data_IF_063065698002
#
_entry.id   IF_063065698002
#
_cell.length_a   1.000
_cell.length_b   1.000
_cell.length_c   1.000
_cell.angle_alpha   90.00
_cell.angle_beta   90.00
_cell.angle_gamma   90.00
#
_symmetry.space_group_name_H-M   'P 1'
#
loop_
_entity.id
_entity.type
_entity.pdbx_description
1 polymer ?
#
# COMPACT_ATOMS: atom_id res chain seq x y z
N UNK A 1 24.87 -19.86 69.98
CA UNK A 1 24.40 -21.12 69.19
C UNK A 1 23.96 -20.52 67.62
N UNK A 2 24.57 -20.82 66.49
CA UNK A 2 24.64 -20.54 64.99
C UNK A 2 24.81 -19.52 64.76
N UNK A 3 26.38 -18.92 64.65
CA UNK A 3 26.98 -19.70 62.75
C UNK A 3 25.70 -18.27 61.71
N UNK A 4 27.21 -17.83 60.96
CA UNK A 4 27.37 -17.66 59.29
C UNK A 4 26.96 -15.73 59.05
N UNK A 5 27.62 -15.32 58.02
CA UNK A 5 27.98 -14.54 56.87
C UNK A 5 27.03 -15.31 56.01
N UNK A 6 26.52 -14.22 54.97
CA UNK A 6 26.98 -13.94 53.59
C UNK A 6 26.44 -12.36 52.41
N UNK A 7 27.22 -11.83 52.36
CA UNK A 7 26.90 -11.21 51.15
C UNK A 7 26.27 -11.85 49.80
N UNK A 8 24.88 -11.35 49.40
CA UNK A 8 24.22 -12.10 48.06
C UNK A 8 24.52 -10.84 47.07
N UNK A 9 24.78 -11.16 46.10
CA UNK A 9 25.02 -10.66 44.47
C UNK A 9 23.62 -10.71 44.04
N UNK A 10 22.99 -9.79 43.81
CA UNK A 10 21.80 -9.74 42.55
C UNK A 10 22.76 -9.53 40.71
N UNK A 11 22.72 -10.38 40.66
CA UNK A 11 23.05 -10.68 38.82
C UNK A 11 22.25 -9.53 38.17
N UNK A 12 22.59 -8.31 37.70
CA UNK A 12 22.19 -7.48 36.36
C UNK A 12 22.12 -8.10 35.58
N UNK A 13 20.56 -9.10 35.25
CA UNK A 13 20.79 -9.59 33.50
C UNK A 13 20.14 -8.30 32.86
N UNK A 14 21.49 -8.52 31.45
CA UNK A 14 21.25 -7.70 30.67
C UNK A 14 19.91 -8.08 29.83
N UNK A 15 18.94 -8.18 29.88
CA UNK A 15 17.89 -8.40 29.02
C UNK A 15 18.55 -8.24 27.52
N UNK A 16 19.10 -8.64 26.51
CA UNK A 16 19.26 -8.47 25.14
C UNK A 16 18.04 -8.85 24.38
N UNK A 17 16.94 -7.86 23.97
CA UNK A 17 15.53 -7.85 23.15
C UNK A 17 16.00 -8.14 21.86
N UNK A 18 15.77 -9.24 21.41
CA UNK A 18 15.59 -9.66 20.09
C UNK A 18 14.87 -8.21 19.31
N UNK A 19 15.46 -7.25 18.50
CA UNK A 19 14.69 -6.29 17.65
C UNK A 19 13.87 -7.11 16.64
N UNK A 20 12.67 -7.30 17.20
CA UNK A 20 12.28 -7.89 16.17
C UNK A 20 11.55 -6.70 14.88
N UNK A 21 12.14 -7.47 13.63
CA UNK A 21 12.24 -7.16 12.20
C UNK A 21 10.63 -6.94 11.87
N UNK A 22 10.47 -4.99 11.61
CA UNK A 22 9.16 -4.95 11.89
C UNK A 22 8.33 -5.35 10.29
N UNK A 23 7.66 -6.16 10.41
CA UNK A 23 6.66 -7.25 9.09
C UNK A 23 6.00 -5.61 9.02
N UNK A 24 5.33 -4.87 9.67
CA UNK A 24 4.01 -3.81 9.05
C UNK A 24 4.75 -3.40 8.15
N UNK A 25 4.14 -2.55 6.94
CA UNK A 25 4.15 -1.98 6.31
C UNK A 25 3.22 -1.01 5.48
N UNK A 26 2.81 -0.15 7.33
CA UNK A 26 2.00 0.84 7.55
C UNK A 26 1.84 2.38 6.16
N UNK A 27 2.87 2.12 5.83
CA UNK A 27 2.85 3.79 4.66
C UNK A 27 2.41 2.73 3.62
N UNK A 28 2.47 1.32 2.98
CA UNK A 28 1.94 0.74 1.93
C UNK A 28 0.31 0.55 1.62
N UNK A 29 0.00 0.12 3.35
CA UNK A 29 -1.86 -0.18 3.63
C UNK A 29 -2.41 1.61 3.46
N UNK A 30 -1.68 2.38 4.30
CA UNK A 30 -2.27 3.89 3.78
C UNK A 30 -2.33 4.23 2.48
N UNK A 31 -1.26 4.46 1.55
CA UNK A 31 -1.05 4.28 0.14
C UNK A 31 -2.04 3.74 -0.57
N UNK A 32 -2.50 2.49 -0.54
CA UNK A 32 -3.30 1.73 -1.00
C UNK A 32 -4.76 2.52 -0.85
N UNK A 33 -5.27 2.29 0.59
CA UNK A 33 -6.31 3.27 0.56
C UNK A 33 -6.31 4.64 0.13
N UNK A 34 -5.71 5.28 -0.10
CA UNK A 34 -5.58 7.07 -0.78
C UNK A 34 -5.87 6.69 -2.24
N UNK A 35 -5.16 5.30 -2.79
CA UNK A 35 -4.93 4.98 -4.29
C UNK A 35 -6.61 4.90 -4.58
N UNK A 36 -7.43 3.88 -3.68
CA UNK A 36 -8.75 2.94 -3.86
C UNK A 36 -9.46 4.61 -3.64
N UNK A 37 -9.54 5.57 -2.78
CA UNK A 37 -10.11 6.33 -2.74
C UNK A 37 -10.28 7.33 -3.90
N UNK A 38 -8.84 7.85 -4.52
CA UNK A 38 -8.72 8.26 -6.11
C UNK A 38 -9.86 7.46 -7.36
N UNK A 39 -9.37 6.41 -7.49
CA UNK A 39 -10.51 5.39 -8.48
C UNK A 39 -12.04 5.64 -8.25
N UNK A 40 -12.18 5.30 -7.00
CA UNK A 40 -13.91 5.88 -6.31
C UNK A 40 -14.21 7.46 -6.77
N UNK A 41 -13.26 7.85 -6.36
CA UNK A 41 -13.53 9.65 -6.66
C UNK A 41 -13.74 9.90 -8.48
N UNK A 42 -12.59 9.05 -8.70
CA UNK A 42 -12.73 9.25 -10.81
C UNK A 42 -14.11 8.83 -11.39
N UNK A 43 -14.45 7.19 -10.91
CA UNK A 43 -15.67 6.85 -11.05
C UNK A 43 -17.00 7.41 -10.85
N UNK A 44 -16.92 8.66 -9.61
CA UNK A 44 -17.91 9.12 -8.98
C UNK A 44 -18.15 10.51 -10.15
N UNK A 45 -16.91 10.83 -10.77
CA UNK A 45 -16.91 12.42 -10.95
C UNK A 45 -17.36 11.61 -12.34
N UNK A 46 -17.20 10.93 -13.39
CA UNK A 46 -16.77 10.36 -14.91
C UNK A 46 -15.36 10.55 -15.23
N UNK A 47 -14.21 11.12 -14.88
CA UNK A 47 -13.03 11.25 -14.80
C UNK A 47 -12.36 9.88 -15.46
N UNK A 48 -13.33 8.79 -14.40
CA UNK A 48 -12.26 7.30 -14.98
C UNK A 48 -14.15 6.10 -15.47
N UNK A 49 -13.76 5.74 -16.66
CA UNK A 49 -14.71 4.66 -17.14
C UNK A 49 -14.44 3.89 -16.43
N UNK A 50 -15.90 2.96 -16.35
CA UNK A 50 -15.86 1.68 -15.59
C UNK A 50 -14.56 0.63 -16.27
N UNK A 51 -14.46 0.06 -17.51
CA UNK A 51 -13.08 -0.50 -17.52
C UNK A 51 -11.69 0.46 -17.25
N UNK A 52 -11.67 1.67 -16.48
CA UNK A 52 -10.00 2.21 -16.61
C UNK A 52 -10.14 1.92 -15.15
N UNK A 53 -11.29 1.86 -14.11
CA UNK A 53 -11.27 1.38 -12.90
C UNK A 53 -10.81 -0.09 -12.89
N UNK A 54 -11.47 -0.74 -13.53
CA UNK A 54 -11.04 -2.16 -13.64
C UNK A 54 -9.84 -2.46 -13.78
N UNK A 55 -9.56 -1.75 -14.55
CA UNK A 55 -7.45 -1.66 -14.66
C UNK A 55 -6.98 -1.64 -13.53
N UNK A 56 -7.08 -0.40 -13.15
CA UNK A 56 -6.60 0.31 -12.15
C UNK A 56 -6.56 -0.88 -10.61
N UNK A 57 -7.65 -1.19 -10.92
CA UNK A 57 -8.10 -2.54 -9.79
C UNK A 57 -7.09 -3.40 -9.60
N UNK A 58 -7.45 -3.85 -10.84
CA UNK A 58 -6.06 -5.24 -11.50
C UNK A 58 -4.88 -4.95 -11.24
N UNK A 59 -4.23 -3.12 -11.00
CA UNK A 59 -3.29 -2.65 -10.29
C UNK A 59 -2.51 -2.91 -8.91
N UNK A 60 -3.77 -2.13 -7.89
CA UNK A 60 -3.97 -2.54 -6.90
C UNK A 60 -3.95 -3.92 -6.25
N UNK A 61 -4.37 -5.05 -6.55
CA UNK A 61 -4.46 -6.25 -6.34
C UNK A 61 -3.44 -7.04 -6.52
N UNK A 62 -2.59 -6.31 -7.87
CA UNK A 62 -0.73 -6.76 -7.69
C UNK A 62 0.05 -6.27 -6.33
N UNK A 63 -0.54 -5.65 -6.42
CA UNK A 63 0.63 -4.48 -5.43
C UNK A 63 0.12 -5.50 -3.71
N UNK A 64 -0.82 -5.59 -3.51
CA UNK A 64 -1.78 -5.93 -2.28
C UNK A 64 -0.41 -7.81 -2.58
N UNK A 65 -1.02 -8.64 -3.54
CA UNK A 65 -0.19 -9.79 -3.68
C UNK A 65 1.45 -9.40 -3.15
N UNK A 66 2.35 -8.53 -4.02
CA UNK A 66 3.38 -8.46 -3.36
C UNK A 66 3.29 -8.01 -1.88
N UNK A 67 2.89 -7.51 -1.51
CA UNK A 67 2.85 -7.18 -0.16
C UNK A 67 2.86 -8.18 1.00
N UNK A 68 1.64 -8.87 0.97
CA UNK A 68 1.29 -10.60 1.40
C UNK A 68 2.10 -11.59 1.24
N UNK A 69 3.01 -11.51 -0.01
CA UNK A 69 4.44 -11.90 -0.61
C UNK A 69 5.84 -11.61 0.30
N UNK A 70 6.09 -10.38 0.53
CA UNK A 70 6.49 -9.74 1.47
C UNK A 70 6.50 -9.76 2.66
N UNK A 71 5.66 -9.88 3.39
CA UNK A 71 4.98 -10.23 4.92
C UNK A 71 4.96 -12.07 4.63
N UNK A 72 4.77 -12.72 4.11
CA UNK A 72 4.79 -14.31 4.35
C UNK A 72 5.87 -14.94 5.07
N UNK A 73 7.10 -14.34 4.77
CA UNK A 73 8.21 -15.08 5.88
C UNK A 73 8.25 -14.20 7.21
N UNK A 74 7.48 -13.31 7.21
CA UNK A 74 6.98 -12.65 8.38
C UNK A 74 8.57 -11.74 9.09
N UNK A 75 9.08 -11.31 7.63
CA UNK A 75 10.19 -9.83 7.69
C UNK A 75 9.72 -9.60 6.51
N UNK A 76 9.45 -7.93 6.37
CA UNK A 76 9.20 -7.51 5.13
C UNK A 76 11.12 -6.80 5.06
N UNK A 77 11.58 -7.39 4.09
CA UNK A 77 12.99 -6.98 3.90
C UNK A 77 13.43 -5.45 3.48
N UNK A 78 14.20 -4.39 3.67
CA UNK A 78 14.74 -3.27 2.97
C UNK A 78 14.12 -3.09 1.62
N UNK A 79 14.23 -4.41 0.80
CA UNK A 79 14.72 -4.89 -0.26
C UNK A 79 13.42 -4.82 -1.17
N UNK A 80 12.45 -5.77 -0.21
CA UNK A 80 11.07 -5.80 -0.43
C UNK A 80 10.15 -4.22 -0.45
N UNK A 81 10.68 -3.71 0.58
CA UNK A 81 9.60 -2.19 0.71
C UNK A 81 10.24 -1.44 -0.14
N UNK A 82 11.31 -1.65 -1.21
CA UNK A 82 11.71 -0.15 -2.03
C UNK A 82 10.98 -0.96 -3.26
N UNK A 83 10.92 -2.27 -3.57
CA UNK A 83 10.05 -3.07 -4.44
C UNK A 83 8.47 -2.53 -3.88
N UNK A 84 7.88 -2.43 -3.25
CA UNK A 84 6.77 -1.77 -3.17
C UNK A 84 6.19 -0.34 -2.85
N UNK A 85 7.15 0.23 -2.72
CA UNK A 85 7.67 1.87 -2.82
C UNK A 85 7.02 2.47 -4.27
N UNK A 86 8.58 1.46 -5.08
CA UNK A 86 8.40 1.48 -6.79
C UNK A 86 7.04 1.18 -7.43
N UNK A 87 6.09 -0.01 -6.75
CA UNK A 87 4.91 -0.08 -7.49
C UNK A 87 4.27 0.47 -7.35
N UNK A 88 3.59 0.84 -5.92
CA UNK A 88 3.01 1.92 -5.31
C UNK A 88 2.80 3.01 -6.09
N UNK A 89 3.80 3.88 -6.83
CA UNK A 89 4.49 5.00 -7.64
C UNK A 89 4.31 4.85 -8.95
N UNK A 90 4.42 3.93 -9.37
CA UNK A 90 3.57 3.37 -10.57
C UNK A 90 2.08 3.29 -10.89
N UNK A 91 1.72 2.83 -9.77
CA UNK A 91 0.40 2.94 -9.87
C UNK A 91 -0.23 3.79 -9.43
N UNK A 92 0.11 5.15 -8.79
CA UNK A 92 -0.31 6.41 -8.19
C UNK A 92 0.11 7.01 -10.10
N UNK A 93 1.19 7.06 -10.58
CA UNK A 93 0.94 7.65 -11.97
C UNK A 93 0.38 7.07 -12.82
N UNK A 94 -0.45 5.91 -13.13
CA UNK A 94 -1.54 5.64 -14.13
C UNK A 94 -2.45 6.06 -13.30
N UNK A 95 -3.19 5.99 -12.26
CA UNK A 95 -4.44 6.34 -11.57
C UNK A 95 -4.49 8.33 -12.36
N UNK A 96 -3.11 8.84 -12.50
CA UNK A 96 -2.63 10.17 -12.48
C UNK A 96 -3.65 10.59 -13.90
N UNK A 97 -2.73 9.77 -14.60
CA UNK A 97 -2.50 9.67 -16.18
C UNK A 97 -4.11 9.18 -16.48
N UNK A 98 -4.93 8.17 -15.91
CA UNK A 98 -6.44 7.64 -16.65
C UNK A 98 -7.34 9.11 -16.15
N UNK A 99 -7.23 10.03 -14.89
CA UNK A 99 -7.84 10.37 -14.67
C UNK A 99 -8.20 12.08 -15.49
N UNK A 100 -6.64 11.95 -16.01
CA UNK A 100 -6.44 13.06 -17.17
C UNK A 100 -6.45 13.00 -18.14
N UNK A 101 -6.44 11.67 -19.26
CA UNK A 101 -6.26 11.52 -20.24
C UNK A 101 -7.43 11.82 -21.19
N UNK A 102 -8.47 12.47 -20.91
CA UNK A 102 -9.62 13.68 -21.75
C UNK A 102 -10.41 12.48 -22.07
N UNK A 103 -10.42 11.01 -21.24
CA UNK A 103 -11.38 10.31 -21.47
C UNK A 103 -12.30 10.67 -20.25
N UNK A 104 -13.83 11.00 -20.67
CA UNK A 104 -14.70 11.13 -19.47
C UNK A 104 -16.14 9.84 -19.90
N UNK A 105 -16.80 9.55 -18.83
CA UNK A 105 -17.84 8.73 -18.81
C UNK A 105 -19.00 9.33 -17.58
N UNK A 106 -19.17 10.15 -18.42
CA UNK A 106 -20.80 11.58 -17.22
C UNK A 106 -21.59 10.69 -17.42
N UNK A 107 -22.11 10.26 -18.21
CA UNK A 107 -23.12 9.31 -18.45
C UNK A 107 -23.16 7.40 -17.79
N UNK A 108 -21.85 7.46 -17.27
CA UNK A 108 -21.79 6.35 -16.07
C UNK A 108 -22.23 4.91 -17.38
N UNK A 109 -21.98 4.88 -18.68
CA UNK A 109 -22.73 3.89 -19.27
C UNK A 109 -21.59 2.49 -19.47
N UNK A 110 -20.39 2.88 -19.10
CA UNK A 110 -18.99 2.64 -19.27
C UNK A 110 -18.06 2.36 -20.61
N UNK A 111 -18.65 3.78 -21.21
CA UNK A 111 -18.35 3.99 -23.25
C UNK A 111 -17.40 5.54 -22.47
N UNK A 112 -16.65 5.56 -23.11
CA UNK A 112 -16.22 7.07 -23.19
C UNK A 112 -17.24 8.12 -24.04
N UNK A 113 -17.62 9.02 -23.24
CA UNK A 113 -18.20 10.44 -24.21
C UNK A 113 -16.86 10.91 -24.42
N UNK A 114 -17.36 11.16 -26.05
CA UNK A 114 -16.53 11.98 -26.87
C UNK A 114 -17.03 13.37 -26.28
N UNK A 115 -16.02 14.54 -25.91
CA UNK A 115 -16.93 16.08 -26.19
C UNK A 115 -17.22 16.22 -27.59
N UNK A 116 -18.50 16.78 -27.58
CA UNK A 116 -19.34 17.24 -28.89
C UNK A 116 -18.37 17.82 -29.95
N UNK A 117 -17.85 17.35 -30.92
CA UNK A 117 -16.63 18.30 -31.49
C UNK A 117 -17.14 19.10 -32.37
N UNK A 118 -17.14 20.38 -32.17
CA UNK A 118 -17.56 21.35 -32.13
C UNK A 118 -16.83 21.72 -33.20
N UNK A 119 -17.15 21.83 -34.50
CA UNK A 119 -16.56 22.68 -35.39
C UNK A 119 -16.08 24.16 -35.84
#
# INVERSE_FOLDING_TARGET
MKRTSSLLVAVLAAFALPALAQTNTPNVDQRQANQQQRIDQGVKSGELTAREAARLEKGQERVQKMEDKAKADGVVTKKERTRLQQAENVQSRHIAAQKHDRQQDRNHDGKKDRPARNK
#
